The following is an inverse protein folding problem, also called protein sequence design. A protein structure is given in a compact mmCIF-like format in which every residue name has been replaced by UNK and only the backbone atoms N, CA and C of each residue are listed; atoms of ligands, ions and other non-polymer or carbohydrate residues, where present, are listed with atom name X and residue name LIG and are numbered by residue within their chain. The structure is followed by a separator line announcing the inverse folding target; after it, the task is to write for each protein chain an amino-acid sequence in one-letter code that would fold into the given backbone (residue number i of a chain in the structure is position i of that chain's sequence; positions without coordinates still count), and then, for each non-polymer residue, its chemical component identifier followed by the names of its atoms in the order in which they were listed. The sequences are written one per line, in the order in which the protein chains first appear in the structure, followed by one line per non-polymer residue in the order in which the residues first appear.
data_IF_848811288855
#
_entry.id   IF_848811288855
#
_cell.length_a   1.000
_cell.length_b   1.000
_cell.length_c   1.000
_cell.angle_alpha   90.00
_cell.angle_beta   90.00
_cell.angle_gamma   90.00
#
_symmetry.space_group_name_H-M   'P 1'
#
loop_
_entity.id
_entity.type
_entity.pdbx_description
1 polymer ?
#
# COMPACT_ATOMS: atom_id res chain seq x y z
N UNK A 1 -45.46 29.90 -23.90
CA UNK A 1 -45.20 29.92 -25.25
C UNK A 1 -45.19 31.35 -25.18
N UNK A 2 -44.30 31.95 -26.25
CA UNK A 2 -43.95 33.41 -26.35
C UNK A 2 -43.50 32.97 -27.86
N UNK A 3 -44.36 33.58 -28.78
CA UNK A 3 -43.95 33.37 -30.57
C UNK A 3 -42.76 34.32 -30.95
N UNK A 4 -41.62 33.91 -31.65
CA UNK A 4 -40.81 34.29 -32.06
C UNK A 4 -41.01 34.30 -33.30
N UNK A 5 -41.45 36.29 -33.45
CA UNK A 5 -41.37 36.72 -34.80
C UNK A 5 -40.31 36.85 -35.07
N UNK A 6 -39.78 35.90 -36.36
CA UNK A 6 -38.27 35.93 -37.07
C UNK A 6 -38.48 37.13 -38.42
N UNK A 7 -38.14 38.34 -38.26
CA UNK A 7 -37.54 39.17 -38.73
C UNK A 7 -36.33 38.66 -39.96
N UNK A 8 -36.78 38.32 -40.92
CA UNK A 8 -35.48 38.12 -41.61
C UNK A 8 -35.08 39.29 -42.89
N UNK A 9 -34.26 39.90 -42.13
CA UNK A 9 -33.31 41.35 -42.86
C UNK A 9 -32.01 40.61 -43.66
N UNK A 10 -31.83 40.80 -45.26
CA UNK A 10 -31.03 40.33 -45.93
C UNK A 10 -29.71 40.44 -45.79
N UNK A 11 -28.79 40.32 -44.57
CA UNK A 11 -27.23 40.71 -44.61
C UNK A 11 -27.36 39.71 -43.34
N UNK A 12 -27.37 38.99 -42.89
CA UNK A 12 -27.15 38.06 -42.08
C UNK A 12 -26.12 36.76 -42.10
N UNK A 13 -24.88 36.50 -43.07
CA UNK A 13 -24.37 35.31 -43.24
C UNK A 13 -23.08 34.88 -42.69
N UNK A 14 -22.47 36.24 -42.04
CA UNK A 14 -21.48 35.88 -41.07
C UNK A 14 -21.87 35.11 -39.37
N UNK A 15 -22.70 36.37 -38.99
CA UNK A 15 -22.92 36.11 -37.87
C UNK A 15 -23.82 35.35 -37.07
N UNK A 16 -24.61 34.35 -38.01
CA UNK A 16 -25.09 33.06 -37.49
C UNK A 16 -24.03 31.84 -37.73
N UNK A 17 -23.30 31.86 -38.67
CA UNK A 17 -22.04 30.44 -38.11
C UNK A 17 -21.42 31.04 -37.13
N UNK A 18 -21.27 32.02 -36.69
CA UNK A 18 -20.27 32.30 -35.18
C UNK A 18 -21.07 31.54 -34.24
N UNK A 19 -22.63 31.86 -33.65
CA UNK A 19 -22.93 31.60 -32.90
C UNK A 19 -22.98 30.11 -32.71
N UNK A 20 -23.76 29.56 -33.92
CA UNK A 20 -23.62 28.22 -33.99
C UNK A 20 -22.05 27.23 -33.80
N UNK A 21 -20.83 28.05 -34.47
CA UNK A 21 -19.74 27.61 -34.06
C UNK A 21 -19.40 27.53 -32.27
N UNK A 22 -19.77 28.69 -31.82
CA UNK A 22 -19.35 29.43 -30.39
C UNK A 22 -20.21 27.91 -29.40
N UNK A 23 -21.71 27.68 -29.80
CA UNK A 23 -22.48 26.54 -29.05
C UNK A 23 -21.89 25.20 -29.34
N UNK A 24 -21.73 24.76 -30.41
CA UNK A 24 -20.43 23.86 -30.44
C UNK A 24 -19.33 23.15 -29.73
N UNK A 25 -18.42 24.39 -29.64
CA UNK A 25 -17.36 24.91 -29.03
C UNK A 25 -17.86 24.46 -27.14
N UNK A 26 -18.47 24.95 -26.97
CA UNK A 26 -18.96 24.98 -25.23
C UNK A 26 -19.51 23.86 -25.29
N UNK A 27 -20.35 22.66 -26.31
CA UNK A 27 -20.99 21.51 -25.87
C UNK A 27 -19.43 20.45 -26.18
N UNK A 28 -18.26 20.51 -26.74
CA UNK A 28 -17.28 20.36 -27.13
C UNK A 28 -16.57 19.80 -25.45
N UNK A 29 -16.14 21.13 -25.00
CA UNK A 29 -15.35 21.77 -23.82
C UNK A 29 -15.75 20.71 -22.64
N UNK A 30 -17.11 20.70 -22.41
CA UNK A 30 -17.93 20.05 -21.24
C UNK A 30 -18.04 18.39 -21.39
N UNK A 31 -17.55 17.72 -22.49
CA UNK A 31 -17.36 16.01 -22.40
C UNK A 31 -15.97 15.96 -22.37
N UNK A 32 -15.47 16.93 -22.42
CA UNK A 32 -14.04 16.42 -21.52
C UNK A 32 -13.71 16.19 -19.98
N UNK A 33 -14.75 16.49 -19.65
CA UNK A 33 -15.20 16.27 -17.71
C UNK A 33 -14.83 15.25 -17.52
N UNK A 34 -13.85 14.40 -17.14
CA UNK A 34 -13.33 13.89 -16.19
C UNK A 34 -13.61 12.53 -16.00
N UNK A 35 -12.83 11.24 -16.93
CA UNK A 35 -13.08 9.57 -16.16
C UNK A 35 -11.73 10.13 -15.51
N UNK A 36 -11.68 10.62 -14.29
CA UNK A 36 -10.82 10.44 -13.38
C UNK A 36 -10.35 9.01 -13.60
N UNK A 37 -9.61 8.44 -13.37
CA UNK A 37 -9.43 6.96 -13.11
C UNK A 37 -9.21 6.78 -11.60
N UNK A 38 -9.90 6.44 -11.02
CA UNK A 38 -10.62 5.81 -9.42
C UNK A 38 -9.18 5.36 -9.73
N UNK A 39 -8.35 5.17 -8.63
CA UNK A 39 -6.93 4.74 -8.23
C UNK A 39 -7.86 3.36 -7.60
N UNK A 40 -7.64 2.31 -8.36
CA UNK A 40 -8.42 1.20 -7.63
C UNK A 40 -8.30 0.80 -5.92
N UNK A 41 -9.16 0.84 -5.24
CA UNK A 41 -8.51 0.02 -3.65
C UNK A 41 -8.85 -1.41 -3.65
N UNK A 42 -7.49 -2.22 -3.46
CA UNK A 42 -7.47 -4.00 -3.32
C UNK A 42 -7.75 -4.27 -2.00
N UNK A 43 -8.54 -5.47 -2.19
CA UNK A 43 -8.92 -6.04 -0.97
C UNK A 43 -7.90 -7.49 -0.99
N UNK A 44 -7.49 -7.32 0.70
CA UNK A 44 -6.51 -8.47 0.59
C UNK A 44 -7.49 -9.37 1.90
N UNK A 45 -7.88 -10.50 1.88
CA UNK A 45 -8.85 -11.20 2.95
C UNK A 45 -8.69 -12.82 2.53
N UNK A 46 -8.59 -13.50 3.93
CA UNK A 46 -9.03 -14.93 3.82
C UNK A 46 -7.45 -15.56 2.85
N UNK A 47 -6.05 -15.45 2.86
CA UNK A 47 -5.13 -16.04 2.20
C UNK A 47 -5.65 -17.34 2.30
N UNK A 48 -5.22 -18.54 1.05
CA UNK A 48 -4.95 -19.70 1.16
C UNK A 48 -3.87 -20.14 0.85
N UNK A 49 -2.97 -21.27 1.26
CA UNK A 49 -1.71 -21.82 0.92
C UNK A 49 -2.14 -22.35 -0.09
N UNK A 50 -0.78 -22.42 -1.23
CA UNK A 50 -1.22 -22.82 -2.21
C UNK A 50 -0.51 -24.32 -1.78
N UNK A 51 -0.77 -24.89 -2.46
CA UNK A 51 -0.25 -26.56 -2.21
C UNK A 51 -0.11 -27.22 -3.84
N UNK A 52 0.98 -28.33 -3.64
CA UNK A 52 1.70 -28.61 -4.52
C UNK A 52 2.64 -27.85 -6.14
N UNK A 53 2.82 -27.92 -6.98
CA UNK A 53 4.14 -27.39 -7.35
C UNK A 53 4.24 -25.83 -7.42
N UNK A 54 5.48 -25.14 -7.12
CA UNK A 54 5.42 -24.06 -7.65
C UNK A 54 5.41 -23.37 -5.99
N UNK A 55 5.14 -23.87 -4.64
CA UNK A 55 4.61 -23.43 -3.24
C UNK A 55 5.62 -24.50 -2.67
N UNK A 56 6.61 -23.41 -1.73
CA UNK A 56 6.81 -24.28 -0.35
C UNK A 56 5.74 -24.40 0.77
N UNK A 57 6.00 -24.90 1.79
CA UNK A 57 5.23 -25.40 3.11
C UNK A 57 4.98 -24.02 3.65
N UNK A 58 4.12 -24.51 4.82
CA UNK A 58 3.29 -23.22 5.52
C UNK A 58 4.31 -22.27 6.17
N UNK A 59 4.87 -21.02 5.59
CA UNK A 59 5.60 -20.24 6.81
C UNK A 59 6.93 -20.32 5.98
N UNK A 60 7.02 -21.31 5.39
CA UNK A 60 8.94 -21.90 4.44
C UNK A 60 9.22 -20.59 3.72
N UNK A 61 10.24 -20.30 3.35
CA UNK A 61 10.65 -19.31 2.26
C UNK A 61 10.08 -20.56 0.96
N UNK A 62 9.69 -19.30 -0.16
CA UNK A 62 9.19 -20.19 -1.42
C UNK A 62 7.61 -20.61 -0.91
N UNK A 63 6.78 -20.45 0.05
CA UNK A 63 5.61 -20.75 0.60
C UNK A 63 4.94 -19.57 -0.46
N UNK A 64 3.81 -19.75 -0.70
CA UNK A 64 2.74 -18.95 -1.74
C UNK A 64 1.36 -19.07 -0.98
N UNK A 65 0.84 -17.66 -0.71
CA UNK A 65 -0.40 -17.42 -0.02
C UNK A 65 -1.13 -17.45 -1.72
N UNK A 66 -2.49 -17.18 -1.60
CA UNK A 66 -3.40 -16.92 -2.60
C UNK A 66 -4.65 -15.78 -2.16
N UNK A 67 -4.42 -14.78 -2.44
CA UNK A 67 -5.48 -14.22 -2.18
C UNK A 67 -6.40 -13.78 -3.17
N UNK A 68 -7.86 -14.32 -3.31
CA UNK A 68 -8.55 -14.39 -4.28
C UNK A 68 -9.19 -12.71 -4.45
N UNK A 69 -9.61 -12.90 -5.44
CA UNK A 69 -10.01 -11.92 -5.58
C UNK A 69 -9.91 -10.19 -5.38
N UNK A 70 -8.78 -10.03 -5.31
CA UNK A 70 -8.08 -8.84 -4.17
C UNK A 70 -8.95 -7.46 -5.44
N UNK A 71 -9.34 -7.83 -6.60
CA UNK A 71 -9.77 -6.67 -7.78
C UNK A 71 -10.66 -7.24 -8.79
N UNK A 72 -11.11 -6.56 -9.45
CA UNK A 72 -11.81 -7.20 -10.80
C UNK A 72 -11.64 -8.08 -11.38
N UNK A 73 -11.61 -9.41 -11.50
CA UNK A 73 -11.02 -10.60 -12.03
C UNK A 73 -9.47 -10.85 -11.44
N UNK A 74 -9.16 -10.47 -10.65
CA UNK A 74 -7.55 -10.10 -10.47
C UNK A 74 -7.70 -10.63 -8.97
N UNK A 75 -6.26 -12.41 -8.86
CA UNK A 75 -6.13 -12.72 -7.71
C UNK A 75 -4.60 -11.91 -7.48
N UNK A 76 -4.16 -11.72 -5.99
CA UNK A 76 -2.84 -12.31 -5.66
C UNK A 76 -2.13 -13.58 -4.72
N UNK A 77 -0.68 -13.68 -5.32
CA UNK A 77 -0.07 -14.58 -5.06
C UNK A 77 0.78 -13.86 -4.29
N UNK A 78 1.08 -14.06 -2.72
CA UNK A 78 1.93 -13.73 -2.37
C UNK A 78 2.84 -14.50 -1.89
N UNK A 79 4.19 -14.82 -2.28
CA UNK A 79 5.37 -15.39 -2.04
C UNK A 79 6.48 -14.69 -0.75
N UNK A 80 6.71 -15.75 0.39
CA UNK A 80 7.70 -15.67 1.13
C UNK A 80 8.93 -15.69 0.47
N UNK A 81 9.98 -15.00 0.41
CA UNK A 81 10.90 -14.64 -0.97
C UNK A 81 12.34 -15.26 0.01
N UNK A 82 12.12 -14.74 1.32
CA UNK A 82 13.24 -14.73 1.86
C UNK A 82 13.05 -14.22 3.52
N UNK A 83 13.79 -14.47 4.86
CA UNK A 83 13.96 -13.81 5.85
C UNK A 83 15.51 -14.17 6.48
N UNK A 84 15.80 -12.76 7.29
CA UNK A 84 16.95 -12.32 7.75
C UNK A 84 17.81 -13.51 8.36
N UNK A 85 17.13 -14.70 9.33
CA UNK A 85 17.72 -15.68 9.96
C UNK A 85 16.55 -16.97 10.26
N UNK A 86 16.88 -18.20 10.23
CA UNK A 86 16.17 -18.81 10.62
C UNK A 86 14.97 -18.80 12.18
N UNK A 87 15.61 -17.54 12.74
CA UNK A 87 14.61 -17.81 14.01
C UNK A 87 13.59 -16.75 13.41
N UNK A 88 13.72 -16.20 12.35
CA UNK A 88 12.28 -15.69 11.77
C UNK A 88 11.36 -16.64 11.64
N UNK A 89 9.88 -16.23 12.04
CA UNK A 89 8.82 -16.82 11.37
C UNK A 89 7.72 -16.32 10.80
N UNK A 90 6.85 -16.73 9.86
CA UNK A 90 5.43 -16.31 10.00
C UNK A 90 5.04 -16.95 10.76
N UNK A 91 4.27 -15.92 11.73
CA UNK A 91 3.21 -16.86 12.94
C UNK A 91 1.97 -16.53 12.39
N UNK A 92 1.58 -15.93 11.39
CA UNK A 92 -0.01 -15.83 10.65
C UNK A 92 0.38 -15.46 9.42
N UNK A 93 0.02 -15.64 8.06
CA UNK A 93 -0.27 -15.41 6.78
C UNK A 93 -1.01 -13.99 6.38
N UNK A 94 -2.17 -13.56 7.75
CA UNK A 94 -2.75 -12.70 7.72
C UNK A 94 -3.79 -12.78 8.82
N UNK A 95 -4.14 -11.63 9.55
CA UNK A 95 -4.52 -11.48 10.77
C UNK A 95 -5.85 -10.62 10.62
N UNK A 96 -7.29 -11.24 10.79
CA UNK A 96 -8.64 -10.85 10.19
C UNK A 96 -9.01 -10.05 11.16
N UNK A 97 -9.77 -8.77 10.98
CA UNK A 97 -10.42 -8.18 11.96
C UNK A 97 -10.67 -8.22 12.95
N UNK A 98 -11.84 -7.50 14.07
CA UNK A 98 -11.61 -7.71 15.46
C UNK A 98 -12.23 -8.85 16.24
N UNK A 99 -12.26 -9.91 15.44
CA UNK A 99 -12.85 -10.89 16.22
C UNK A 99 -11.52 -11.97 16.72
N UNK A 100 -10.42 -11.54 16.36
CA UNK A 100 -9.21 -12.50 16.77
C UNK A 100 -8.37 -11.59 17.93
N UNK A 101 -8.12 -10.29 18.18
CA UNK A 101 -8.04 -9.62 19.22
C UNK A 101 -8.55 -8.52 19.68
N UNK A 102 -9.07 -8.51 20.66
CA UNK A 102 -9.50 -6.91 21.41
C UNK A 102 -8.92 -6.52 21.94
N UNK A 103 -7.38 -6.92 22.24
CA UNK A 103 -6.72 -6.46 22.99
C UNK A 103 -5.54 -5.49 22.27
N UNK A 104 -5.61 -5.90 20.94
CA UNK A 104 -4.05 -5.40 19.84
C UNK A 104 -4.87 -4.53 18.74
N UNK A 105 -5.90 -3.77 18.67
CA UNK A 105 -6.65 -3.27 17.74
C UNK A 105 -6.81 -3.89 16.56
N UNK A 106 -7.76 -3.19 15.74
CA UNK A 106 -8.73 -4.10 14.56
C UNK A 106 -8.36 -3.91 13.51
N UNK A 107 -7.10 -3.24 12.77
CA UNK A 107 -6.47 -3.08 11.21
C UNK A 107 -7.44 -2.39 10.80
N UNK A 108 -8.07 -3.07 9.57
CA UNK A 108 -9.14 -3.21 8.42
C UNK A 108 -8.97 -4.54 7.50
N UNK A 109 -10.03 -5.13 7.26
CA UNK A 109 -10.16 -6.67 6.80
C UNK A 109 -9.98 -6.46 5.35
N UNK A 110 -9.70 -5.76 4.85
CA UNK A 110 -9.35 -5.28 3.65
C UNK A 110 -7.62 -5.41 3.35
N UNK A 111 -7.26 -5.30 4.67
CA UNK A 111 -5.58 -5.06 4.40
C UNK A 111 -4.92 -6.19 4.94
N UNK A 112 -3.59 -6.65 4.07
CA UNK A 112 -2.74 -7.79 4.26
C UNK A 112 -1.94 -7.54 5.63
N UNK A 113 -2.54 -8.39 6.69
CA UNK A 113 -1.81 -8.65 8.03
C UNK A 113 -1.17 -9.39 8.51
N UNK A 114 0.09 -9.88 8.08
CA UNK A 114 0.93 -10.62 8.36
C UNK A 114 1.55 -10.09 9.94
N UNK A 115 1.54 -11.89 10.65
CA UNK A 115 2.16 -11.25 11.71
C UNK A 115 4.04 -12.36 11.63
N UNK A 116 5.02 -11.79 12.14
CA UNK A 116 6.27 -11.96 11.85
C UNK A 116 6.58 -12.05 13.62
N UNK A 117 7.51 -13.34 13.83
CA UNK A 117 8.01 -13.33 15.06
C UNK A 117 9.40 -13.59 15.30
N UNK A 118 10.29 -13.31 15.80
CA UNK A 118 11.68 -13.49 15.99
C UNK A 118 11.68 -14.23 17.18
N UNK A 119 12.29 -15.42 17.04
CA UNK A 119 12.56 -16.59 17.79
C UNK A 119 11.19 -17.16 18.90
N UNK A 120 11.91 -17.01 20.41
CA UNK A 120 10.70 -17.24 21.26
C UNK A 120 10.18 -16.26 21.72
N UNK A 121 9.68 -15.08 21.09
CA UNK A 121 9.35 -13.99 21.44
C UNK A 121 10.43 -13.13 22.27
N UNK A 122 11.79 -12.64 22.35
CA UNK A 122 12.54 -12.38 22.56
C UNK A 122 13.77 -11.90 21.67
N UNK A 123 14.22 -10.75 21.42
CA UNK A 123 15.26 -10.37 20.55
C UNK A 123 16.40 -9.68 21.63
N UNK A 124 18.13 -10.16 21.17
CA UNK A 124 19.03 -8.85 22.02
C UNK A 124 18.87 -7.90 21.74
N UNK A 125 19.92 -6.68 22.29
CA UNK A 125 19.90 -5.91 22.08
C UNK A 125 20.56 -5.43 20.56
N UNK A 126 20.42 -4.55 19.53
CA UNK A 126 21.09 -4.23 18.35
C UNK A 126 20.71 -5.24 16.99
N UNK A 127 19.31 -5.80 17.66
CA UNK A 127 19.16 -7.02 16.99
C UNK A 127 18.11 -6.48 15.70
N UNK A 128 18.17 -7.17 14.49
CA UNK A 128 17.29 -6.06 13.28
C UNK A 128 17.19 -7.84 12.58
N UNK A 129 15.81 -8.17 12.12
CA UNK A 129 14.91 -9.14 11.54
C UNK A 129 14.33 -8.65 11.04
N UNK A 130 13.78 -9.76 9.72
CA UNK A 130 12.61 -9.20 8.61
C UNK A 130 12.17 -10.40 8.09
N UNK A 131 11.28 -10.38 7.34
CA UNK A 131 10.87 -11.08 6.30
C UNK A 131 10.50 -10.50 4.99
N UNK A 132 11.36 -10.95 3.76
CA UNK A 132 10.88 -10.63 2.68
C UNK A 132 9.24 -11.23 1.73
N UNK A 133 8.44 -10.49 1.19
CA UNK A 133 7.72 -10.55 0.68
C UNK A 133 7.60 -10.42 -1.19
N UNK A 134 7.11 -10.85 -2.30
CA UNK A 134 6.83 -10.40 -3.14
C UNK A 134 4.99 -11.11 -3.37
N UNK A 135 4.74 -9.70 -3.55
CA UNK A 135 3.11 -9.78 -3.83
C UNK A 135 2.69 -9.38 -5.40
N UNK A 136 2.44 -10.75 -6.16
CA UNK A 136 2.26 -10.73 -7.54
C UNK A 136 0.48 -10.58 -7.90
N UNK A 137 0.40 -9.74 -8.44
CA UNK A 137 -0.57 -9.65 -9.40
C UNK A 137 -1.36 -11.00 -10.53
N UNK A 138 -2.11 -11.22 -10.48
CA UNK A 138 -2.22 -12.75 -11.69
C UNK A 138 -3.80 -12.83 -11.73
N UNK A 139 -4.47 -13.58 -13.17
CA UNK A 139 -5.78 -13.09 -13.32
C UNK A 139 -6.56 -14.38 -12.64
N UNK A 140 -7.82 -13.82 -12.02
CA UNK A 140 -8.71 -15.12 -11.55
C UNK A 140 -8.41 -16.19 -12.04
N UNK A 141 -8.72 -17.43 -12.05
CA UNK A 141 -8.78 -18.47 -12.15
C UNK A 141 -8.09 -18.53 -12.90
N UNK A 142 -7.12 -17.90 -13.74
CA UNK A 142 -6.01 -18.27 -14.59
C UNK A 142 -4.17 -17.51 -13.95
N UNK A 143 -4.20 -18.29 -13.13
CA UNK A 143 -3.22 -17.55 -12.16
C UNK A 143 -1.23 -17.69 -12.68
N UNK A 144 -1.76 -18.57 -13.71
CA UNK A 144 -0.07 -18.08 -14.45
C UNK A 144 -0.03 -16.74 -15.43
N UNK A 145 -1.46 -16.11 -16.02
CA UNK A 145 -0.97 -14.76 -16.18
C UNK A 145 -1.40 -13.56 -15.88
N UNK A 146 -0.26 -13.39 -16.05
CA UNK A 146 -0.10 -11.80 -14.93
C UNK A 146 -0.55 -10.69 -15.50
N UNK A 147 -0.66 -9.91 -14.14
CA UNK A 147 -1.41 -8.26 -14.68
C UNK A 147 -1.08 -7.51 -13.75
N UNK A 148 -0.68 -6.38 -15.55
CA UNK A 148 -0.29 -5.19 -14.90
C UNK A 148 -1.89 -4.37 -14.02
N UNK A 149 -1.21 -3.65 -12.91
CA UNK A 149 -2.29 -2.61 -12.31
C UNK A 149 -2.06 -1.31 -12.91
N UNK A 150 -2.42 -0.45 -13.62
CA UNK A 150 -1.97 0.83 -13.78
C UNK A 150 -1.46 1.44 -12.96
N UNK A 151 -2.23 1.26 -11.81
CA UNK A 151 -2.16 2.59 -10.45
C UNK A 151 -2.40 2.16 -9.19
N UNK A 152 -1.85 1.76 -8.38
CA UNK A 152 -2.33 1.29 -6.82
C UNK A 152 -1.63 1.63 -5.61
N UNK A 153 -2.30 2.17 -5.04
CA UNK A 153 -1.35 2.58 -3.28
C UNK A 153 -0.91 1.78 -2.62
N UNK A 154 -0.53 1.23 -1.68
CA UNK A 154 0.23 0.29 -0.69
C UNK A 154 0.25 1.46 0.97
N UNK A 155 -0.65 1.20 1.01
CA UNK A 155 -0.69 2.41 2.88
C UNK A 155 0.19 1.57 3.83
N UNK A 156 1.12 1.34 4.66
CA UNK A 156 2.24 0.80 5.42
C UNK A 156 1.30 1.68 6.54
N UNK A 157 0.63 0.70 7.44
CA UNK A 157 0.03 0.74 8.71
C UNK A 157 0.65 0.97 9.74
N UNK A 158 0.59 1.69 11.05
CA UNK A 158 1.34 1.15 12.36
C UNK A 158 2.77 0.93 12.50
N UNK A 159 3.53 1.55 11.42
CA UNK A 159 5.19 1.27 11.42
C UNK A 159 5.15 2.04 13.34
N UNK A 160 5.67 1.24 14.10
CA UNK A 160 5.67 2.03 15.53
C UNK A 160 6.62 1.03 16.34
N UNK A 161 6.79 1.13 17.44
CA UNK A 161 7.37 0.13 18.71
C UNK A 161 6.81 -0.76 19.68
N UNK A 162 7.95 -0.98 20.52
CA UNK A 162 6.97 -1.13 21.83
C UNK A 162 7.16 -0.75 22.86
N UNK A 163 7.25 0.55 23.04
CA UNK A 163 7.12 1.75 23.40
C UNK A 163 8.39 1.98 24.82
N UNK A 164 9.41 1.36 23.85
CA UNK A 164 10.51 1.42 24.65
C UNK A 164 11.69 1.22 23.92
N UNK A 165 12.63 0.28 23.22
CA UNK A 165 13.70 -0.06 22.33
C UNK A 165 13.66 -0.34 21.11
N UNK A 166 12.50 -1.21 20.61
CA UNK A 166 12.34 -1.77 19.80
C UNK A 166 11.30 -0.73 19.24
N UNK A 167 11.47 -0.73 17.55
CA UNK A 167 10.70 0.09 16.47
C UNK A 167 10.76 -0.72 15.23
N UNK A 168 9.80 -1.47 14.71
CA UNK A 168 9.31 -2.03 13.21
C UNK A 168 10.08 -0.75 12.25
N UNK A 169 10.07 -1.69 10.73
CA UNK A 169 10.31 -1.17 9.76
C UNK A 169 9.43 -2.00 8.56
N UNK A 170 9.38 -0.92 7.88
CA UNK A 170 8.76 -1.53 6.71
C UNK A 170 9.33 -1.01 5.25
N UNK A 171 10.17 -1.97 4.29
CA UNK A 171 10.90 -1.48 3.17
C UNK A 171 10.24 -1.96 1.87
N UNK A 172 9.79 -1.11 0.87
CA UNK A 172 9.29 -0.95 -0.19
C UNK A 172 10.34 -0.90 -1.32
N UNK A 173 9.73 -1.51 -2.53
CA UNK A 173 11.00 -1.96 -3.64
C UNK A 173 9.91 -1.09 -5.08
N UNK A 174 10.78 -0.55 -5.64
CA UNK A 174 10.40 -0.29 -6.87
C UNK A 174 9.15 0.67 -6.52
N UNK A 175 8.80 1.61 -5.55
CA UNK A 175 7.32 2.25 -5.75
C UNK A 175 8.02 3.70 -6.60
N UNK A 176 6.59 4.30 -7.38
CA UNK A 176 6.81 5.45 -7.82
C UNK A 176 7.37 6.44 -7.08
N UNK A 177 6.65 6.89 -6.07
CA UNK A 177 6.61 7.68 -4.83
C UNK A 177 5.74 7.97 -3.56
N UNK A 178 6.33 8.48 -2.69
CA UNK A 178 5.26 8.36 -1.51
C UNK A 178 5.20 9.18 -0.92
N UNK A 179 4.37 9.22 0.56
CA UNK A 179 3.77 10.66 1.05
C UNK A 179 3.33 9.99 2.80
N UNK A 180 4.06 11.35 3.59
CA UNK A 180 4.18 10.96 4.91
C UNK A 180 3.52 11.97 5.35
N UNK A 181 2.44 11.97 6.82
CA UNK A 181 2.11 12.95 7.57
C UNK A 181 2.89 13.66 7.91
N UNK A 182 2.49 15.64 7.88
CA UNK A 182 3.25 16.52 7.94
C UNK A 182 4.27 16.63 9.17
N UNK A 183 3.81 15.67 10.48
CA UNK A 183 4.39 15.58 11.71
C UNK A 183 4.30 13.85 12.00
N UNK A 184 5.00 13.39 10.81
CA UNK A 184 5.02 11.71 11.24
C UNK A 184 6.03 11.75 12.08
N UNK A 185 6.11 10.70 12.40
CA UNK A 185 7.37 9.50 13.27
C UNK A 185 7.76 8.85 12.51
N UNK A 186 7.65 8.83 11.20
CA UNK A 186 7.91 7.78 10.70
C UNK A 186 9.28 8.59 10.12
N UNK A 187 10.54 7.63 9.56
CA UNK A 187 11.57 8.24 9.14
C UNK A 187 11.92 7.32 7.57
N UNK A 188 12.00 7.85 6.73
CA UNK A 188 12.01 7.55 5.56
C UNK A 188 14.00 7.40 4.91
N UNK A 189 14.52 6.48 4.58
CA UNK A 189 15.96 6.24 3.97
C UNK A 189 15.81 5.22 2.70
N UNK A 190 16.93 5.57 2.48
CA UNK A 190 17.28 4.67 1.05
C UNK A 190 17.32 3.22 1.32
N UNK A 191 17.16 2.19 1.39
CA UNK A 191 17.06 0.79 0.68
C UNK A 191 17.89 0.47 -0.67
N UNK A 192 19.30 -1.03 -0.34
CA UNK A 192 19.20 -1.19 -1.53
C UNK A 192 19.55 -2.80 -1.22
N UNK A 193 18.96 -3.50 -2.25
CA UNK A 193 18.90 -5.29 -2.25
C UNK A 193 17.77 -5.90 -1.42
N UNK A 194 17.08 -7.00 -2.29
CA UNK A 194 16.14 -7.95 -2.13
C UNK A 194 16.85 -9.20 -2.20
N UNK A 195 16.09 -10.04 -1.70
CA UNK A 195 16.50 -11.90 -1.96
C UNK A 195 16.13 -11.76 -3.35
N UNK A 196 15.49 -11.10 -4.27
CA UNK A 196 15.30 -11.10 -5.54
C UNK A 196 16.21 -10.54 -6.20
N UNK A 197 17.33 -9.74 -5.79
CA UNK A 197 17.72 -8.41 -6.36
C UNK A 197 18.48 -7.66 -5.66
N UNK A 198 20.17 -7.93 -5.24
CA UNK A 198 20.66 -7.39 -4.79
C UNK A 198 21.00 -6.11 -5.33
N UNK A 199 20.67 -5.31 -6.07
CA UNK A 199 20.60 -3.77 -6.99
C UNK A 199 19.21 -3.37 -6.95
N UNK A 200 18.07 -4.27 -6.32
CA UNK A 200 17.11 -3.41 -6.91
C UNK A 200 17.18 -2.16 -5.23
N UNK A 201 16.51 -0.96 -5.64
CA UNK A 201 16.63 0.15 -5.07
C UNK A 201 14.92 0.12 -4.32
N UNK A 202 14.97 0.62 -3.27
CA UNK A 202 14.08 0.92 -2.19
C UNK A 202 13.73 2.16 -1.41
N UNK A 203 13.34 2.38 -0.59
CA UNK A 203 13.12 3.09 0.36
C UNK A 203 12.22 2.07 1.62
N UNK A 204 12.47 2.45 2.84
CA UNK A 204 12.83 2.19 4.30
C UNK A 204 11.62 3.09 5.32
N UNK A 205 10.89 2.69 5.67
CA UNK A 205 10.25 3.39 6.87
C UNK A 205 10.52 3.13 8.34
N UNK A 206 11.26 3.48 9.01
CA UNK A 206 11.14 3.32 10.21
C UNK A 206 10.74 3.60 11.47
N UNK A 207 9.56 2.94 11.88
CA UNK A 207 8.95 3.69 13.25
C UNK A 207 9.74 4.22 14.57
N UNK A 208 9.02 4.55 14.92
CA UNK A 208 9.36 5.14 16.45
C UNK A 208 8.99 4.49 17.60
N UNK A 209 9.80 4.12 18.41
CA UNK A 209 9.83 4.08 19.47
C UNK A 209 8.49 3.66 20.37
N UNK A 210 7.65 4.97 20.14
CA UNK A 210 6.42 4.48 20.54
C UNK A 210 5.95 3.46 19.92
N UNK A 211 4.79 2.69 21.24
CA UNK A 211 3.73 1.58 20.50
C UNK A 211 2.08 2.46 20.69
N UNK A 212 1.63 2.10 19.54
CA UNK A 212 -0.10 2.00 19.72
C UNK A 212 -0.26 0.87 19.80
N UNK A 213 -1.88 0.61 20.50
CA UNK A 213 -2.07 -0.82 20.90
C UNK A 213 -2.64 -1.64 19.41
N UNK A 214 -2.25 -2.48 19.42
CA UNK A 214 -2.38 -3.61 17.76
C UNK A 214 -2.17 -2.55 16.24
N UNK A 215 -2.71 -2.64 15.15
CA UNK A 215 -3.01 -2.12 14.58
C UNK A 215 -3.95 -0.94 14.38
N UNK A 216 -3.22 -0.05 14.73
CA UNK A 216 -4.26 1.49 14.29
C UNK A 216 -4.45 2.27 13.04
N UNK A 217 -5.80 2.76 12.78
CA UNK A 217 -6.09 3.06 11.79
C UNK A 217 -6.24 4.62 11.90
N UNK A 218 -6.00 4.90 13.28
CA UNK A 218 -6.01 6.28 13.54
C UNK A 218 -4.24 7.05 13.68
N UNK A 219 -3.51 6.53 13.86
CA UNK A 219 -2.09 7.13 13.82
C UNK A 219 -1.48 6.89 13.06
N UNK A 220 -2.09 8.51 12.30
CA UNK A 220 -1.64 8.73 11.01
C UNK A 220 0.04 9.05 11.30
N UNK A 221 0.20 9.66 12.15
CA UNK A 221 1.83 10.04 12.42
C UNK A 221 2.65 8.60 12.14
N UNK A 222 2.04 7.38 12.34
CA UNK A 222 2.70 6.14 11.94
C UNK A 222 2.36 5.16 10.89
N UNK A 223 2.26 6.06 9.79
CA UNK A 223 1.44 5.62 8.68
C UNK A 223 2.44 5.95 7.37
N UNK A 224 2.47 5.40 6.16
CA UNK A 224 2.97 5.63 4.72
C UNK A 224 2.24 5.12 3.89
N UNK A 225 2.30 6.56 2.73
CA UNK A 225 1.52 5.94 1.54
C UNK A 225 2.59 5.68 0.48
N UNK A 226 2.79 4.50 -0.23
CA UNK A 226 3.34 4.16 -1.42
C UNK A 226 2.23 3.90 -2.71
N UNK A 227 2.83 4.77 -3.82
CA UNK A 227 2.00 4.79 -5.15
C UNK A 227 3.26 3.55 -5.86
N UNK A 228 2.40 2.58 -6.59
CA UNK A 228 2.74 1.99 -7.62
C UNK A 228 2.47 2.29 -9.18
N UNK A 229 2.68 2.51 -10.10
CA UNK A 229 2.63 2.48 -11.44
C UNK A 229 2.74 1.50 -12.24
N UNK A 230 2.11 1.12 -12.87
CA UNK A 230 2.16 -0.22 -14.27
C UNK A 230 3.05 -1.43 -14.05
N UNK A 231 2.70 -1.96 -13.14
CA UNK A 231 3.27 -2.91 -12.29
C UNK A 231 2.74 -4.28 -12.23
N UNK A 232 3.02 -5.38 -12.42
CA UNK A 232 2.30 -6.67 -12.12
C UNK A 232 3.15 -7.54 -10.61
N UNK A 233 3.85 -6.47 -9.93
CA UNK A 233 4.42 -7.31 -8.61
C UNK A 233 5.01 -5.94 -8.06
N UNK A 234 4.87 -6.14 -6.96
CA UNK A 234 5.73 -5.73 -5.33
C UNK A 234 6.41 -6.31 -4.82
N UNK A 235 7.70 -6.19 -4.02
CA UNK A 235 8.32 -6.52 -2.76
C UNK A 235 8.28 -5.92 -1.52
N UNK A 236 8.03 -6.17 -0.58
CA UNK A 236 7.95 -5.70 0.87
C UNK A 236 8.30 -6.35 1.56
N UNK A 237 9.48 -5.53 2.36
CA UNK A 237 10.36 -6.25 3.51
C UNK A 237 9.37 -5.66 4.89
N UNK A 238 9.03 -6.08 6.00
CA UNK A 238 8.99 -6.55 6.70
C UNK A 238 9.44 -6.61 8.32
N UNK A 239 9.77 -6.03 8.83
CA UNK A 239 10.55 -6.05 10.05
C UNK A 239 10.52 -5.36 11.14
N UNK A 240 11.34 -5.36 12.47
CA UNK A 240 12.00 -4.62 13.57
C UNK A 240 13.34 -4.94 13.73
N UNK A 241 13.75 -3.99 14.74
CA UNK A 241 15.41 -3.32 15.24
C UNK A 241 15.29 -3.47 16.80
N UNK A 242 15.90 -4.15 17.55
CA UNK A 242 15.62 -3.73 19.20
C UNK A 242 17.40 -2.61 18.77
N UNK A 243 17.15 -1.66 20.01
CA UNK A 243 17.77 -0.76 20.58
C UNK A 243 18.91 -0.92 21.28
N UNK A 244 19.52 -0.53 22.69
CA UNK A 244 20.83 -0.63 23.14
C UNK A 244 19.85 -1.61 24.00
N UNK A 245 18.74 -2.26 24.18
CA UNK A 245 18.35 -3.09 25.19
C UNK A 245 17.58 -3.87 24.04
N UNK A 246 17.44 -5.42 24.56
CA UNK A 246 16.47 -6.60 24.02
C UNK A 246 14.76 -5.99 24.02
N UNK A 247 14.10 -6.84 23.61
CA UNK A 247 12.75 -6.62 23.99
C UNK A 247 12.43 -8.09 24.17
N UNK A 248 11.16 -8.14 24.62
CA UNK A 248 10.49 -9.50 25.00
C UNK A 248 9.30 -9.46 24.28
N UNK A 249 8.99 -8.54 23.24
CA UNK A 249 7.61 -8.20 22.25
C UNK A 249 7.57 -8.01 20.61
N UNK A 250 9.09 -9.25 20.40
CA UNK A 250 8.61 -9.77 19.33
C UNK A 250 8.29 -10.16 18.16
N UNK A 251 6.93 -10.76 18.56
CA UNK A 251 6.01 -11.01 17.60
C UNK A 251 4.95 -10.05 17.39
N UNK A 252 4.87 -9.26 15.87
CA UNK A 252 4.46 -8.43 15.41
C UNK A 252 3.23 -8.43 14.38
N UNK A 253 2.67 -7.51 14.66
CA UNK A 253 1.73 -7.65 13.27
C UNK A 253 2.15 -6.54 12.05
N UNK A 254 1.92 -6.53 11.17
CA UNK A 254 2.26 -5.33 10.08
C UNK A 254 0.53 -5.42 9.46
N UNK A 255 0.50 -4.00 8.97
CA UNK A 255 -0.67 -3.83 8.09
C UNK A 255 -0.36 -2.95 6.85
N UNK A 256 -0.75 -3.83 5.77
CA UNK A 256 -0.81 -3.46 4.35
C UNK A 256 -1.96 -3.15 3.79
N UNK A 257 -2.30 -1.69 3.51
CA UNK A 257 -3.46 -1.26 3.05
C UNK A 257 -3.80 -0.85 1.63
N UNK A 258 -3.96 -1.75 0.83
CA UNK A 258 -4.08 -1.15 -0.73
C UNK A 258 -5.00 -0.05 -0.94
N UNK A 259 -5.21 0.95 -0.56
CA UNK A 259 -5.74 2.01 -0.57
C UNK A 259 -5.04 3.19 -0.17
N UNK A 260 -5.28 4.37 -0.55
CA UNK A 260 -4.77 5.50 -0.67
C UNK A 260 -5.50 6.28 0.88
N UNK A 261 -4.33 6.43 1.76
CA UNK A 261 -4.74 7.35 2.75
C UNK A 261 -4.89 8.98 2.59
N UNK A 262 -5.82 9.60 2.97
CA UNK A 262 -5.95 11.00 3.50
C UNK A 262 -5.22 11.62 5.20
N UNK A 263 -4.26 11.94 4.55
CA UNK A 263 -3.68 12.39 5.87
C UNK A 263 -4.13 14.08 6.04
N UNK A 264 -4.62 14.16 7.21
CA UNK A 264 -5.06 14.90 8.24
C UNK A 264 -4.04 16.50 7.88
N UNK A 265 -4.05 17.08 7.13
CA UNK A 265 -3.13 18.23 7.25
C UNK A 265 -3.97 19.71 8.17
N UNK A 266 -3.37 19.76 9.24
CA UNK A 266 -3.66 21.05 10.19
C UNK A 266 -3.74 22.73 9.67
N UNK A 267 -5.10 22.83 9.39
CA UNK A 267 -5.53 24.23 8.39
C UNK A 267 -4.45 25.61 8.53
N UNK A 268 -3.77 25.01 9.62
CA UNK A 268 -2.48 26.58 9.51
C UNK A 268 -1.01 26.40 8.73
N UNK A 269 -0.91 24.32 8.02
CA UNK A 269 0.05 24.45 7.36
C UNK A 269 -0.44 23.78 5.96
N UNK A 270 -1.48 24.24 5.10
CA UNK A 270 -1.66 23.81 3.86
C UNK A 270 -0.81 24.19 2.80
N UNK A 271 0.54 23.82 3.02
CA UNK A 271 1.93 23.65 2.06
C UNK A 271 1.15 22.30 1.05
N UNK A 272 2.07 22.80 0.03
CA UNK A 272 1.80 21.55 -0.74
C UNK A 272 2.56 20.18 0.21
N UNK A 273 1.86 18.96 0.29
CA UNK A 273 2.82 18.04 0.72
C UNK A 273 4.02 17.70 -0.36
N UNK A 274 5.13 17.78 0.37
CA UNK A 274 6.55 17.44 -0.33
C UNK A 274 6.32 16.34 -0.81
N UNK A 275 6.11 16.00 -2.38
CA UNK A 275 6.39 14.61 -3.22
C UNK A 275 7.68 14.25 -3.44
N UNK A 276 8.24 13.43 -2.40
CA UNK A 276 9.26 13.42 -2.95
C UNK A 276 9.41 12.39 -3.81
N UNK A 277 9.72 12.46 -5.48
CA UNK A 277 9.89 11.38 -6.42
C UNK A 277 11.20 10.82 -5.85
N UNK A 278 10.87 9.54 -5.97
CA UNK A 278 12.14 8.26 -5.84
C UNK A 278 12.83 8.46 -7.23
N UNK A 279 14.17 9.07 -7.79
CA UNK A 279 15.01 9.02 -8.64
C UNK A 279 16.10 7.84 -8.92
#
# INVERSE_FOLDING_TARGET
MKELNLIVDGNSGPRFILRITSVLIIFFVTATAQAQSLIPELSFKNPVLKTGKGSAGEGLDGAVYIFENVGWNMDALVTILGRSSAEVSLSAADIQGPEQDSVNGTGDDNAWQPRIRYADGKAPAHKTWWMEFKVSFVKHLDRNTSISVNQFFVSGLDIDGDGKQLHEFQSYYKMHFFTLEPFTAVFASSVQGSEMDPLLKGKRFDGSSKNYPGISMTAQDAMVNNLYTGTSSMIVRLGAETGKTGSEKTDRMYGLLFKSLVFDVPDSQKEPVNLVASR
#
